data_IF_081016235999
#
_entry.id   IF_081016235999
#
_cell.length_a   1.000
_cell.length_b   1.000
_cell.length_c   1.000
_cell.angle_alpha   90.00
_cell.angle_beta   90.00
_cell.angle_gamma   90.00
#
_symmetry.space_group_name_H-M   'P 1'
#
loop_
_entity.id
_entity.type
_entity.pdbx_description
1 polymer ?
#
# COMPACT_ATOMS: atom_id res chain seq x y z
N UNK A 1 78.84 -16.63 14.22
CA UNK A 1 78.08 -15.23 14.94
C UNK A 1 76.61 -16.17 14.70
N UNK A 2 76.14 -16.65 15.94
CA UNK A 2 74.95 -15.93 16.85
C UNK A 2 74.39 -15.63 16.05
N UNK A 3 72.59 -16.11 16.64
CA UNK A 3 72.06 -16.25 17.16
C UNK A 3 70.33 -15.71 16.34
N UNK A 4 68.82 -15.97 16.52
CA UNK A 4 68.30 -16.84 17.07
C UNK A 4 67.17 -17.10 17.01
N UNK A 5 66.00 -17.81 16.79
CA UNK A 5 64.60 -18.05 17.07
C UNK A 5 64.23 -18.62 15.79
N UNK A 6 63.09 -19.55 15.52
CA UNK A 6 61.81 -19.42 16.38
C UNK A 6 60.82 -19.36 16.42
N UNK A 7 59.31 -19.66 15.65
CA UNK A 7 58.73 -20.90 16.49
C UNK A 7 58.03 -21.23 15.20
N UNK A 8 57.59 -22.73 15.46
CA UNK A 8 56.15 -23.44 14.44
C UNK A 8 55.16 -23.03 15.20
N UNK A 9 54.46 -23.42 14.01
CA UNK A 9 52.88 -24.10 14.47
C UNK A 9 51.81 -22.95 14.20
N UNK A 10 50.63 -22.88 13.34
CA UNK A 10 49.31 -22.78 13.77
C UNK A 10 48.42 -22.27 12.63
N UNK A 11 48.16 -22.59 11.80
CA UNK A 11 46.84 -21.85 10.83
C UNK A 11 45.52 -22.84 11.65
N UNK A 12 44.58 -21.84 12.00
CA UNK A 12 43.32 -22.12 11.08
C UNK A 12 42.63 -20.52 10.87
N UNK A 13 41.80 -20.75 9.40
CA UNK A 13 40.50 -20.02 9.20
C UNK A 13 40.00 -18.67 9.59
N UNK A 14 40.13 -18.54 8.50
CA UNK A 14 38.74 -17.05 7.99
C UNK A 14 38.81 -15.93 9.33
N UNK A 15 39.58 -14.69 8.27
CA UNK A 15 39.12 -13.23 8.68
C UNK A 15 38.45 -12.86 6.87
N UNK A 16 37.77 -13.17 6.63
CA UNK A 16 36.89 -12.28 5.48
C UNK A 16 36.46 -10.82 6.52
N UNK A 17 37.28 -9.88 5.58
CA UNK A 17 37.07 -8.98 5.63
C UNK A 17 35.39 -8.23 5.83
N UNK A 18 35.05 -7.87 7.26
CA UNK A 18 33.44 -7.70 7.34
C UNK A 18 33.26 -6.47 6.28
N UNK A 19 32.70 -6.71 5.30
CA UNK A 19 31.89 -5.78 4.51
C UNK A 19 31.26 -4.76 5.28
N UNK A 20 31.23 -3.57 4.96
CA UNK A 20 31.39 -2.11 5.33
C UNK A 20 29.65 -2.08 5.68
N UNK A 21 29.55 -2.34 7.35
CA UNK A 21 28.39 -2.83 7.92
C UNK A 21 27.69 -1.01 7.52
N UNK A 22 26.71 -0.95 7.25
CA UNK A 22 25.46 -0.13 7.06
C UNK A 22 25.56 1.54 6.70
N UNK A 23 25.60 1.85 4.92
CA UNK A 23 25.51 2.40 4.92
C UNK A 23 24.52 3.04 4.09
N UNK A 24 23.16 2.21 4.74
CA UNK A 24 21.63 2.40 4.84
C UNK A 24 21.55 3.72 5.37
N UNK A 25 22.64 4.47 6.06
CA UNK A 25 22.05 5.22 7.02
C UNK A 25 21.81 6.51 6.82
N UNK A 26 22.59 6.91 5.15
CA UNK A 26 22.03 7.81 4.54
C UNK A 26 20.46 8.09 3.51
N UNK A 27 19.75 6.92 3.85
CA UNK A 27 18.45 7.41 3.69
C UNK A 27 18.18 7.63 4.27
N UNK A 28 18.69 7.80 5.32
CA UNK A 28 17.36 8.73 6.59
C UNK A 28 17.78 10.02 7.76
N UNK A 29 18.74 10.80 6.13
CA UNK A 29 18.53 11.95 6.36
C UNK A 29 17.01 12.73 6.07
N UNK A 30 16.01 12.59 6.99
CA UNK A 30 14.44 13.48 7.87
C UNK A 30 14.66 14.44 6.21
N UNK A 31 13.77 13.81 5.20
CA UNK A 31 13.84 14.59 4.17
C UNK A 31 12.82 16.20 4.52
N UNK A 32 13.60 17.21 4.10
CA UNK A 32 13.03 18.81 4.51
C UNK A 32 12.29 18.66 4.44
N UNK A 33 11.27 19.34 5.26
CA UNK A 33 9.98 20.10 5.70
C UNK A 33 9.65 21.01 4.48
N UNK A 34 10.41 21.49 4.03
CA UNK A 34 11.01 22.62 3.32
C UNK A 34 10.72 21.65 1.46
N UNK A 35 11.58 20.44 1.31
CA UNK A 35 11.15 19.86 0.06
C UNK A 35 9.41 19.47 0.24
N UNK A 36 9.13 19.65 1.25
CA UNK A 36 7.31 19.10 0.97
C UNK A 36 6.39 20.00 0.55
N UNK A 37 6.90 21.29 0.87
CA UNK A 37 6.81 22.89 0.97
C UNK A 37 6.71 23.00 -0.81
N UNK A 38 8.35 22.92 -1.12
CA UNK A 38 8.04 23.09 -2.42
C UNK A 38 7.74 21.43 -3.36
N UNK A 39 7.31 20.95 -3.07
CA UNK A 39 6.64 19.98 -3.78
C UNK A 39 7.34 18.63 -4.61
N UNK A 40 8.84 19.09 -4.16
CA UNK A 40 9.56 18.15 -4.08
C UNK A 40 10.40 16.35 -3.82
N UNK A 41 9.67 16.19 -3.12
CA UNK A 41 9.50 14.91 -2.50
C UNK A 41 7.91 14.76 -1.88
N UNK A 42 7.11 13.95 -2.31
CA UNK A 42 6.01 13.17 -1.65
C UNK A 42 6.36 12.67 -0.37
N UNK A 43 5.36 12.62 0.64
CA UNK A 43 5.82 11.34 1.39
C UNK A 43 5.38 9.99 0.87
N UNK A 44 5.55 8.94 0.95
CA UNK A 44 5.33 7.27 0.34
C UNK A 44 3.60 7.25 0.45
N UNK A 45 3.22 7.44 1.85
CA UNK A 45 1.86 7.02 2.22
C UNK A 45 0.96 7.68 1.24
N UNK A 46 1.34 9.48 0.86
CA UNK A 46 0.53 10.26 0.08
C UNK A 46 0.65 9.62 -1.96
N UNK A 47 1.96 9.25 -2.01
CA UNK A 47 2.04 8.88 -3.07
C UNK A 47 1.32 7.70 -3.22
N UNK A 48 0.92 6.50 -2.29
CA UNK A 48 0.14 5.70 -2.43
C UNK A 48 -1.26 6.11 -2.25
N UNK A 49 -2.21 7.23 -1.29
CA UNK A 49 -3.13 7.79 -1.74
C UNK A 49 -3.11 8.06 -2.48
N UNK A 50 -2.50 8.80 -3.16
CA UNK A 50 -2.75 9.38 -5.00
C UNK A 50 -2.99 7.87 -5.67
N UNK A 51 -2.04 7.02 -5.56
CA UNK A 51 -2.09 5.77 -6.45
C UNK A 51 -3.81 5.05 -6.31
N UNK A 52 -4.00 5.13 -4.84
CA UNK A 52 -5.73 4.24 -4.96
C UNK A 52 -6.78 5.33 -5.53
N UNK A 53 -6.47 6.40 -5.30
CA UNK A 53 -7.81 7.50 -5.80
C UNK A 53 -7.48 7.22 -7.54
N UNK A 54 -6.16 7.09 -8.14
CA UNK A 54 -6.13 7.18 -9.69
C UNK A 54 -6.52 5.67 -10.22
N UNK A 55 -6.75 4.83 -9.01
CA UNK A 55 -6.71 3.38 -9.73
C UNK A 55 -8.72 3.39 -9.51
N UNK A 56 -8.83 4.21 -8.54
CA UNK A 56 -10.48 3.97 -7.77
C UNK A 56 -11.21 4.68 -9.09
N UNK A 57 -11.16 5.91 -9.58
CA UNK A 57 -11.41 6.56 -10.68
C UNK A 57 -11.36 5.67 -12.00
N UNK A 58 -10.02 4.84 -12.17
CA UNK A 58 -9.99 3.88 -13.53
C UNK A 58 -11.19 2.74 -13.16
N UNK A 59 -11.31 2.00 -11.79
CA UNK A 59 -12.33 1.24 -12.20
C UNK A 59 -13.74 1.59 -12.33
N UNK A 60 -13.75 3.07 -11.61
CA UNK A 60 -15.23 3.64 -11.75
C UNK A 60 -16.09 3.72 -12.85
N UNK A 61 -14.87 4.58 -13.97
CA UNK A 61 -15.09 4.82 -15.27
C UNK A 61 -15.50 3.14 -16.26
N UNK A 62 -14.11 2.10 -15.26
CA UNK A 62 -14.50 0.92 -16.36
C UNK A 62 -16.12 0.12 -15.90
N UNK A 63 -16.29 0.48 -14.41
CA UNK A 63 -17.66 0.32 -14.35
C UNK A 63 -19.22 0.56 -14.65
N UNK A 64 -18.86 2.37 -15.14
CA UNK A 64 -20.08 2.69 -15.46
C UNK A 64 -20.21 2.49 -17.28
N UNK A 65 -19.03 2.15 -17.95
CA UNK A 65 -19.27 1.75 -19.01
C UNK A 65 -20.31 0.14 -19.03
N UNK A 66 -19.19 -1.04 -18.18
CA UNK A 66 -20.44 -2.30 -18.17
C UNK A 66 -21.89 -2.03 -17.59
N UNK A 67 -22.01 -0.86 -16.71
CA UNK A 67 -23.43 -0.66 -16.33
C UNK A 67 -24.22 0.17 -17.62
N UNK A 68 -23.98 0.94 -18.06
CA UNK A 68 -24.75 1.08 -19.60
C UNK A 68 -24.74 0.28 -20.66
N UNK A 69 -23.78 -0.24 -20.93
CA UNK A 69 -23.92 -1.60 -21.56
C UNK A 69 -24.74 -2.67 -21.02
N UNK A 70 -24.98 -3.09 -19.85
CA UNK A 70 -26.28 -3.64 -19.55
C UNK A 70 -27.46 -3.06 -19.20
N UNK A 71 -27.44 -1.82 -18.94
CA UNK A 71 -28.61 -1.37 -19.29
C UNK A 71 -29.34 -1.16 -20.96
N UNK A 72 -28.54 -1.20 -21.87
CA UNK A 72 -28.81 -1.32 -23.37
C UNK A 72 -29.36 -2.67 -23.66
N UNK A 73 -28.87 -3.61 -22.97
CA UNK A 73 -29.19 -4.70 -23.25
C UNK A 73 -30.77 -5.05 -22.79
N UNK A 74 -30.55 -4.56 -21.49
CA UNK A 74 -32.47 -5.44 -20.78
C UNK A 74 -32.79 -4.11 -20.31
N UNK A 75 -34.00 -4.02 -19.98
CA UNK A 75 -34.93 -2.72 -19.88
C UNK A 75 -34.50 -2.43 -18.04
N UNK A 76 -34.48 -1.18 -17.39
CA UNK A 76 -33.56 -0.77 -16.25
C UNK A 76 -34.36 -1.23 -15.29
N UNK A 77 -35.52 -1.42 -15.57
CA UNK A 77 -36.83 -1.82 -14.15
C UNK A 77 -36.50 -3.47 -14.23
N UNK A 78 -36.07 -4.12 -15.10
CA UNK A 78 -36.52 -5.59 -15.05
C UNK A 78 -35.72 -6.26 -13.89
N UNK A 79 -36.20 -7.90 -13.69
CA UNK A 79 -35.71 -8.09 -12.60
C UNK A 79 -34.31 -9.32 -13.26
N UNK A 80 -34.49 -9.64 -14.62
CA UNK A 80 -33.09 -9.85 -15.43
C UNK A 80 -32.08 -8.79 -15.45
N UNK A 81 -32.21 -7.25 -15.92
CA UNK A 81 -30.88 -6.08 -15.43
C UNK A 81 -30.68 -6.22 -14.37
N UNK A 82 -31.60 -6.26 -12.67
CA UNK A 82 -30.71 -6.68 -11.70
C UNK A 82 -30.25 -7.63 -11.09
N UNK A 83 -30.87 -8.95 -11.45
CA UNK A 83 -29.64 -10.34 -11.74
C UNK A 83 -28.77 -10.35 -12.21
N UNK A 84 -28.49 -9.74 -13.79
CA UNK A 84 -27.46 -9.67 -14.36
C UNK A 84 -26.52 -8.87 -13.73
N UNK A 85 -26.77 -7.26 -13.28
CA UNK A 85 -25.86 -6.32 -13.00
C UNK A 85 -25.33 -7.13 -11.51
N UNK A 86 -26.04 -7.53 -10.52
CA UNK A 86 -25.16 -8.46 -9.34
C UNK A 86 -24.63 -9.12 -9.65
N UNK A 87 -24.64 -10.02 -10.53
CA UNK A 87 -23.94 -11.50 -10.87
C UNK A 87 -22.23 -10.48 -11.49
N UNK A 88 -22.70 -9.53 -12.01
CA UNK A 88 -21.31 -8.15 -12.82
C UNK A 88 -20.40 -8.06 -11.35
N UNK A 89 -21.37 -7.42 -10.46
CA UNK A 89 -20.48 -6.62 -9.14
C UNK A 89 -19.86 -7.55 -8.39
N UNK A 90 -20.68 -9.10 -8.59
CA UNK A 90 -19.69 -10.68 -7.55
C UNK A 90 -18.78 -10.58 -7.89
N UNK A 91 -18.66 -10.73 -9.71
CA UNK A 91 -17.55 -11.40 -10.19
C UNK A 91 -15.93 -10.26 -10.14
N UNK A 92 -16.84 -9.13 -10.20
CA UNK A 92 -15.76 -7.42 -10.61
C UNK A 92 -14.57 -8.00 -9.47
N UNK A 93 -12.93 -7.73 -9.97
CA UNK A 93 -11.99 -7.66 -9.08
C UNK A 93 -11.47 -6.21 -9.07
N UNK A 94 -11.05 -6.45 -8.11
CA UNK A 94 -10.34 -5.08 -7.78
C UNK A 94 -8.98 -5.08 -6.77
N UNK A 95 -8.11 -6.23 -7.58
CA UNK A 95 -6.91 -6.78 -7.12
C UNK A 95 -6.09 -5.35 -6.95
N UNK A 96 -5.69 -4.71 -7.84
CA UNK A 96 -4.56 -3.82 -7.96
C UNK A 96 -5.04 -2.34 -6.64
N UNK A 97 -6.49 -1.98 -6.74
CA UNK A 97 -7.04 -1.30 -5.79
C UNK A 97 -6.49 -1.80 -4.59
N UNK A 98 -7.21 -2.67 -4.15
CA UNK A 98 -7.35 -3.57 -2.81
C UNK A 98 -5.64 -4.15 -2.34
N UNK A 99 -4.63 -3.96 -3.53
CA UNK A 99 -3.30 -4.25 -2.75
C UNK A 99 -2.52 -2.85 -2.68
N UNK A 100 -3.15 -1.96 -3.42
CA UNK A 100 -2.58 -0.29 -3.03
C UNK A 100 -3.36 -0.27 -1.44
N UNK A 101 -4.44 -0.73 -1.11
CA UNK A 101 -5.07 -0.37 0.24
C UNK A 101 -3.97 -1.45 1.00
N UNK A 102 -4.07 -2.73 0.90
CA UNK A 102 -3.06 -3.60 1.64
C UNK A 102 -2.01 -2.95 2.17
N UNK A 103 -1.53 -2.20 1.14
CA UNK A 103 0.20 -2.06 1.23
C UNK A 103 -0.01 -0.31 1.86
N UNK A 104 -0.85 0.29 1.93
CA UNK A 104 -1.26 1.79 2.23
C UNK A 104 -2.27 1.28 4.17
N UNK A 105 -2.49 0.30 4.43
CA UNK A 105 -2.72 0.15 5.80
C UNK A 105 -1.59 -0.78 6.27
N UNK A 106 -0.78 -1.49 5.91
CA UNK A 106 0.03 -1.81 6.55
C UNK A 106 1.00 -0.76 6.96
N UNK A 107 1.52 -0.04 6.02
CA UNK A 107 2.83 0.83 5.71
C UNK A 107 2.29 2.60 6.83
N UNK A 108 1.24 2.80 6.32
CA UNK A 108 0.48 3.94 6.47
C UNK A 108 1.04 4.48 8.35
N UNK A 109 0.58 3.72 9.33
CA UNK A 109 1.01 4.18 10.70
C UNK A 109 2.01 4.44 11.14
N UNK A 110 3.10 3.57 10.34
CA UNK A 110 4.68 3.71 10.82
C UNK A 110 5.67 5.25 9.85
N UNK A 111 4.77 5.56 8.71
CA UNK A 111 5.32 6.38 7.76
C UNK A 111 4.58 7.78 8.42
N UNK A 112 3.59 7.75 9.23
CA UNK A 112 2.89 8.90 9.84
C UNK A 112 3.23 9.09 10.67
N UNK A 113 3.71 8.32 11.65
CA UNK A 113 4.19 8.28 13.40
C UNK A 113 2.78 8.04 14.01
N UNK A 114 1.76 7.25 13.68
CA UNK A 114 1.06 7.58 14.46
C UNK A 114 1.42 7.30 15.92
N UNK A 115 0.47 7.97 16.94
CA UNK A 115 0.64 6.99 18.65
C UNK A 115 -0.14 5.68 18.37
N UNK A 116 0.82 4.85 19.34
CA UNK A 116 -0.08 3.50 19.96
C UNK A 116 -1.19 3.67 20.95
N UNK A 117 -2.53 3.15 21.14
CA UNK A 117 -3.80 3.68 21.81
C UNK A 117 -2.90 2.10 22.64
N UNK A 118 -2.58 2.70 23.92
CA UNK A 118 -2.21 1.10 25.06
C UNK A 118 -3.55 0.69 25.27
N UNK A 119 -4.53 1.25 25.59
CA UNK A 119 -5.78 0.68 25.61
C UNK A 119 -6.41 -0.35 24.88
N UNK A 120 -6.10 0.04 23.77
CA UNK A 120 -6.38 -0.72 22.23
C UNK A 120 -5.68 -1.60 21.69
N UNK A 121 -4.50 -1.51 22.01
CA UNK A 121 -3.30 -1.94 21.35
C UNK A 121 -3.35 -1.55 19.28
N UNK A 122 -3.75 -0.47 19.52
CA UNK A 122 -4.25 -0.38 17.69
C UNK A 122 -3.79 1.01 17.91
N UNK A 123 -3.18 1.83 16.41
CA UNK A 123 -2.97 3.06 16.29
C UNK A 123 -4.17 4.18 16.34
N UNK A 124 -3.89 5.15 17.02
CA UNK A 124 -4.60 6.29 16.80
C UNK A 124 -5.56 6.61 15.71
N UNK A 125 -6.54 6.94 15.81
CA UNK A 125 -7.80 7.33 15.25
C UNK A 125 -7.25 9.01 14.47
N UNK A 126 -7.56 8.73 13.16
CA UNK A 126 -7.23 10.36 12.10
C UNK A 126 -8.27 10.40 12.02
N UNK A 127 -8.31 12.19 12.45
CA UNK A 127 -9.91 12.98 12.24
C UNK A 127 -11.36 12.04 12.78
N UNK A 128 -10.82 11.05 14.06
CA UNK A 128 -11.97 10.43 14.45
C UNK A 128 -12.54 9.03 13.95
N UNK A 129 -11.93 9.00 12.75
CA UNK A 129 -12.07 7.30 12.16
C UNK A 129 -11.06 7.02 12.29
N UNK A 130 -10.93 5.35 11.72
CA UNK A 130 -9.68 4.79 11.79
C UNK A 130 -9.08 4.68 10.47
N UNK A 131 -7.58 4.67 10.88
CA UNK A 131 -6.96 5.01 9.69
C UNK A 131 -6.76 3.74 8.50
N UNK A 132 -7.70 2.73 8.72
CA UNK A 132 -7.79 1.81 7.79
C UNK A 132 -8.75 1.79 6.85
N UNK A 133 -8.23 1.97 5.67
CA UNK A 133 -9.18 1.72 4.26
C UNK A 133 -10.10 0.63 4.12
N UNK A 134 -11.23 0.41 4.19
CA UNK A 134 -11.15 -0.99 3.47
C UNK A 134 -11.21 -1.43 1.89
N UNK A 135 -10.98 -2.67 1.68
CA UNK A 135 -11.50 -2.95 0.59
C UNK A 135 -12.17 -3.63 -0.52
N UNK A 136 -12.42 -2.97 -1.83
CA UNK A 136 -13.51 -2.34 -2.69
C UNK A 136 -13.77 -3.94 -2.83
N UNK A 137 -15.31 -4.10 -3.19
CA UNK A 137 -15.79 -5.49 -3.63
C UNK A 137 -17.24 -5.27 -4.16
N UNK A 138 -18.03 -5.75 -4.21
CA UNK A 138 -19.65 -5.91 -4.94
C UNK A 138 -20.36 -4.87 -4.24
N UNK A 139 -20.18 -4.66 -2.58
CA UNK A 139 -21.06 -3.83 -1.99
C UNK A 139 -20.90 -2.29 -2.77
N UNK A 140 -19.76 -1.97 -3.20
CA UNK A 140 -18.97 -0.92 -3.37
C UNK A 140 -19.46 -0.27 -4.83
N UNK A 141 -19.42 -1.26 -5.58
CA UNK A 141 -20.21 -1.24 -6.95
C UNK A 141 -21.89 -0.96 -6.51
N UNK A 142 -22.71 -1.89 -5.63
CA UNK A 142 -24.34 -1.91 -5.65
C UNK A 142 -24.26 -0.28 -5.07
N UNK A 143 -23.38 0.30 -4.11
CA UNK A 143 -23.80 1.39 -3.83
C UNK A 143 -23.61 2.48 -4.87
N UNK A 144 -23.08 2.77 -5.44
CA UNK A 144 -22.69 3.37 -6.87
C UNK A 144 -23.09 3.47 -7.89
N UNK A 145 -23.55 2.26 -8.48
CA UNK A 145 -24.53 1.41 -9.29
C UNK A 145 -25.14 0.38 -8.93
N UNK A 146 -26.66 1.34 -8.51
CA UNK A 146 -27.45 0.47 -8.05
C UNK A 146 -28.23 -0.97 -9.18
N UNK A 147 -28.72 -1.77 -8.69
CA UNK A 147 -29.81 -2.94 -9.52
C UNK A 147 -31.14 -2.63 -9.88
#
# INVERSE_FOLDING_TARGET
MARLGGVADSEPLADREPAHPFERRALQRERSLEAYLQGSLMPRYMERLRAIQDEMRIQAHRLERAYRRTKERHDEDSEEFRARWRETARRWRFDEVNDLIRAHNAYYPIEARLALDPRTGDYVRVAGRPYRREPLGAAWILERFPA
#
